data_IF_191068916528
#
_entry.id   IF_191068916528
#
_cell.length_a   1.000
_cell.length_b   1.000
_cell.length_c   1.000
_cell.angle_alpha   90.00
_cell.angle_beta   90.00
_cell.angle_gamma   90.00
#
_symmetry.space_group_name_H-M   'P 1'
#
loop_
_entity.id
_entity.type
_entity.pdbx_description
1 polymer ?
#
# COMPACT_ATOMS: atom_id res chain seq x y z
N UNK A 1 -1.44 20.00 -3.83
CA UNK A 1 -0.29 18.89 -3.54
C UNK A 1 0.39 18.15 -3.85
N UNK A 2 1.17 17.22 -4.06
CA UNK A 2 2.49 16.38 -4.75
C UNK A 2 2.46 15.24 -3.78
N UNK A 3 2.85 13.84 -4.70
CA UNK A 3 2.72 13.00 -3.62
C UNK A 3 4.13 12.42 -4.25
N UNK A 4 4.97 12.23 -3.06
CA UNK A 4 5.87 12.07 -2.49
C UNK A 4 6.35 10.86 -1.56
N UNK A 5 5.43 10.54 -0.98
CA UNK A 5 6.08 8.78 -0.40
C UNK A 5 4.80 7.81 -0.87
N UNK A 6 5.20 6.73 -0.77
CA UNK A 6 4.43 5.93 -0.94
C UNK A 6 4.66 4.70 0.82
N UNK A 7 3.37 4.05 0.90
CA UNK A 7 3.88 3.03 2.48
C UNK A 7 3.50 1.93 2.12
N UNK A 8 3.54 0.67 1.69
CA UNK A 8 3.07 -0.63 2.40
C UNK A 8 3.67 -1.41 3.21
N UNK A 9 2.94 -2.60 4.01
CA UNK A 9 3.21 -3.24 5.06
C UNK A 9 3.29 -4.70 4.88
N UNK A 10 3.79 -5.46 5.37
CA UNK A 10 4.07 -6.78 4.71
C UNK A 10 5.14 -7.66 6.54
N UNK A 11 4.59 -8.43 6.61
CA UNK A 11 5.25 -9.53 7.63
C UNK A 11 5.75 -10.55 6.86
N UNK A 12 7.19 -11.06 7.84
CA UNK A 12 8.30 -11.94 7.30
C UNK A 12 7.78 -13.27 6.58
N UNK A 13 6.32 -13.05 5.78
CA UNK A 13 5.97 -14.13 4.24
C UNK A 13 6.88 -13.41 3.42
N UNK A 14 7.84 -14.35 2.70
CA UNK A 14 8.61 -14.34 1.26
C UNK A 14 7.68 -14.18 0.41
N UNK A 15 6.44 -14.64 0.06
CA UNK A 15 5.83 -14.11 -1.19
C UNK A 15 5.30 -12.97 -1.18
N UNK A 16 5.57 -12.18 -0.37
CA UNK A 16 5.04 -10.76 -0.47
C UNK A 16 6.89 -9.81 0.38
N UNK A 17 7.59 -10.11 1.24
CA UNK A 17 8.42 -9.63 1.36
C UNK A 17 9.45 -9.44 -0.41
N UNK A 18 9.39 -10.11 -0.82
CA UNK A 18 10.05 -10.34 -1.96
C UNK A 18 9.85 -9.06 -3.17
N UNK A 19 8.64 -8.42 -3.02
CA UNK A 19 8.16 -7.02 -3.41
C UNK A 19 9.08 -5.71 -3.04
N UNK A 20 9.80 -5.70 -1.99
CA UNK A 20 9.91 -5.20 -1.90
C UNK A 20 11.15 -4.17 -2.35
N UNK A 21 11.54 -4.73 -2.90
CA UNK A 21 12.69 -4.01 -4.21
C UNK A 21 12.19 -3.81 -5.70
N UNK A 22 11.17 -4.31 -5.85
CA UNK A 22 10.21 -4.50 -6.92
C UNK A 22 9.60 -2.73 -6.70
N UNK A 23 9.22 -2.34 -5.58
CA UNK A 23 8.40 -1.42 -4.93
C UNK A 23 8.97 -0.18 -5.30
N UNK A 24 10.16 -0.73 -4.96
CA UNK A 24 11.14 0.51 -4.40
C UNK A 24 11.62 1.03 -5.35
N UNK A 25 11.82 0.11 -6.66
CA UNK A 25 12.27 0.38 -7.89
C UNK A 25 11.02 1.23 -9.00
N UNK A 26 10.15 0.62 -8.79
CA UNK A 26 8.92 1.29 -9.52
C UNK A 26 8.56 2.49 -9.06
N UNK A 27 8.45 2.77 -7.64
CA UNK A 27 8.15 4.60 -7.54
C UNK A 27 9.41 5.11 -7.77
N UNK A 28 10.40 4.49 -7.71
CA UNK A 28 11.33 5.36 -7.93
C UNK A 28 11.82 6.05 -8.79
N UNK A 29 11.29 5.42 -10.09
CA UNK A 29 11.25 5.84 -11.31
C UNK A 29 10.35 6.96 -12.01
N UNK A 30 8.99 6.87 -10.56
CA UNK A 30 8.34 7.63 -10.87
C UNK A 30 9.06 9.35 -9.97
N UNK A 31 9.93 9.02 -9.37
CA UNK A 31 10.45 10.33 -8.19
C UNK A 31 9.61 10.05 -7.13
N UNK A 32 9.13 9.16 -6.77
CA UNK A 32 8.29 8.73 -5.28
C UNK A 32 9.08 8.17 -4.60
N UNK A 33 9.19 8.31 -3.19
CA UNK A 33 9.84 7.44 -2.28
C UNK A 33 8.70 6.34 -1.67
N UNK A 34 9.62 4.74 -1.48
CA UNK A 34 8.89 3.85 -1.13
C UNK A 34 9.23 3.62 0.35
N UNK A 35 8.48 3.24 0.97
CA UNK A 35 9.13 3.09 2.33
C UNK A 35 8.10 1.53 2.81
N UNK A 36 8.54 0.53 2.65
CA UNK A 36 8.19 -0.94 3.69
C UNK A 36 7.99 -1.08 4.88
N UNK A 37 6.72 -1.29 5.45
CA UNK A 37 6.62 -1.51 6.95
C UNK A 37 6.86 -2.74 7.07
N UNK A 38 8.12 -3.35 8.05
CA UNK A 38 7.98 -4.71 7.83
C UNK A 38 8.18 -5.23 9.40
N UNK A 39 6.97 -6.15 9.45
CA UNK A 39 6.64 -6.41 10.73
C UNK A 39 7.48 -8.37 10.89
N UNK A 40 8.76 -7.75 11.97
CA UNK A 40 9.82 -8.68 12.59
C UNK A 40 11.05 -8.71 13.16
N UNK A 41 11.26 -9.47 13.38
CA UNK A 41 12.54 -9.42 14.27
C UNK A 41 13.90 -8.74 13.36
N UNK A 42 14.31 -8.83 12.08
CA UNK A 42 14.91 -8.52 11.45
C UNK A 42 14.82 -8.73 9.77
N UNK A 43 15.76 -8.02 9.13
CA UNK A 43 15.22 -7.66 7.33
C UNK A 43 15.91 -9.35 7.28
N UNK A 44 15.26 -10.66 6.56
CA UNK A 44 15.61 -10.89 5.95
C UNK A 44 16.78 -10.83 4.47
N UNK A 45 18.14 -11.60 4.66
CA UNK A 45 19.52 -11.46 3.75
C UNK A 45 18.69 -10.83 2.33
N UNK A 46 17.26 -11.66 1.48
CA UNK A 46 17.44 -11.28 0.39
C UNK A 46 17.16 -9.94 0.02
N UNK A 47 16.69 -9.33 1.18
CA UNK A 47 15.98 -7.54 0.70
C UNK A 47 16.59 -6.77 1.42
N UNK A 48 18.07 -7.47 2.11
CA UNK A 48 19.02 -6.33 2.76
C UNK A 48 19.50 -5.29 2.20
N UNK A 49 19.79 -5.32 0.70
CA UNK A 49 20.14 -4.01 -0.07
C UNK A 49 19.33 -2.97 -0.05
N UNK A 50 17.88 -3.31 0.33
CA UNK A 50 17.04 -2.38 0.53
C UNK A 50 16.55 -1.85 1.90
N UNK A 51 17.62 -2.09 2.88
CA UNK A 51 17.33 -1.54 3.54
C UNK A 51 17.00 -0.06 4.45
N UNK A 52 17.35 0.70 3.54
CA UNK A 52 17.24 2.04 3.57
C UNK A 52 15.96 2.69 3.57
N UNK A 53 15.14 1.67 2.76
CA UNK A 53 13.59 1.54 2.27
C UNK A 53 12.87 1.14 3.59
N UNK A 54 13.24 0.32 4.22
CA UNK A 54 12.51 -0.57 5.28
C UNK A 54 12.49 -0.20 6.89
N UNK A 55 11.32 0.41 6.98
CA UNK A 55 11.25 0.61 8.66
C UNK A 55 10.82 -0.94 9.31
N UNK A 56 11.78 -1.82 10.10
CA UNK A 56 11.82 -2.54 10.99
C UNK A 56 10.45 -2.48 11.98
N UNK A 57 9.35 -3.27 12.23
CA UNK A 57 8.69 -3.14 13.16
C UNK A 57 8.69 -4.06 13.84
N UNK A 58 8.71 -4.06 15.02
CA UNK A 58 9.04 -5.18 16.19
C UNK A 58 7.25 -5.36 17.06
N UNK A 59 6.98 -6.46 16.32
CA UNK A 59 5.68 -7.04 16.84
C UNK A 59 5.41 -7.09 18.02
N UNK A 60 5.37 -6.70 19.03
CA UNK A 60 5.94 -7.22 20.65
C UNK A 60 4.39 -7.47 21.16
N UNK A 61 2.65 -7.80 19.96
CA UNK A 61 2.15 -8.45 20.88
C UNK A 61 1.62 -9.86 19.84
N UNK A 62 1.06 -10.15 21.09
CA UNK A 62 0.72 -12.25 21.02
C UNK A 62 -0.33 -12.19 19.88
N UNK A 63 -0.39 -11.71 18.59
CA UNK A 63 -1.17 -11.71 17.72
C UNK A 63 -0.60 -12.11 16.38
N UNK A 64 -1.64 -12.39 15.34
CA UNK A 64 -0.53 -12.49 14.37
C UNK A 64 -0.22 -11.81 13.78
N UNK A 65 1.22 -11.89 12.99
CA UNK A 65 1.84 -11.06 12.06
C UNK A 65 1.23 -10.20 10.70
N UNK A 66 0.95 -11.28 9.92
CA UNK A 66 -0.09 -10.53 9.35
C UNK A 66 -1.00 -9.87 9.18
N UNK A 67 -1.64 -9.69 10.40
CA UNK A 67 -2.92 -8.86 10.73
C UNK A 67 -2.06 -7.70 10.89
N UNK A 68 -1.04 -7.77 11.91
CA UNK A 68 -0.46 -6.29 11.52
C UNK A 68 -0.06 -5.73 10.83
N UNK A 69 1.06 -6.67 9.66
CA UNK A 69 1.33 -6.17 8.76
C UNK A 69 0.05 -5.75 7.55
N UNK A 70 -0.97 -5.97 7.98
CA UNK A 70 -2.21 -5.39 7.30
C UNK A 70 -2.87 -3.98 7.70
N UNK A 71 -2.81 -4.27 8.93
CA UNK A 71 -3.01 -2.47 9.52
C UNK A 71 -1.65 -1.73 9.47
N UNK A 72 -0.53 -2.22 9.61
CA UNK A 72 0.12 -1.26 10.22
C UNK A 72 0.22 0.08 9.34
N UNK A 73 0.28 -0.06 7.54
CA UNK A 73 0.21 0.66 6.56
C UNK A 73 -1.25 2.10 6.55
N UNK A 74 -1.99 1.71 7.59
CA UNK A 74 -3.02 2.43 7.65
C UNK A 74 -2.68 3.86 8.77
N UNK A 75 -2.01 3.05 9.56
CA UNK A 75 -1.74 3.68 10.96
C UNK A 75 -0.30 4.87 10.77
N UNK A 76 1.26 4.02 9.78
CA UNK A 76 1.96 4.52 10.12
C UNK A 76 1.76 5.84 9.33
N UNK A 77 1.22 6.34 8.55
CA UNK A 77 1.48 7.83 7.25
C UNK A 77 1.19 9.00 8.44
N UNK A 78 0.64 8.89 9.74
CA UNK A 78 0.71 9.79 10.75
C UNK A 78 1.77 9.69 11.46
N UNK A 79 3.09 9.25 11.82
CA UNK A 79 4.21 9.23 12.41
C UNK A 79 5.49 9.87 11.59
N UNK A 80 5.23 10.05 10.18
CA UNK A 80 5.90 10.67 9.07
C UNK A 80 6.11 12.36 9.10
N UNK A 81 7.23 13.01 9.45
CA UNK A 81 7.21 14.55 8.92
C UNK A 81 7.64 14.96 7.69
N UNK A 82 6.79 15.45 7.02
CA UNK A 82 6.69 15.63 6.02
C UNK A 82 6.38 17.65 5.41
N UNK A 83 6.89 17.98 4.45
CA UNK A 83 6.69 19.46 3.80
C UNK A 83 5.09 19.72 3.73
N UNK A 84 4.34 20.86 3.96
CA UNK A 84 2.67 20.71 4.11
C UNK A 84 2.12 20.74 2.45
N UNK A 85 2.79 20.43 2.10
CA UNK A 85 2.26 20.30 0.31
C UNK A 85 2.56 19.04 -0.09
N UNK A 86 3.11 17.94 0.72
CA UNK A 86 3.40 16.73 0.31
C UNK A 86 2.46 15.64 0.82
N UNK A 87 2.09 14.41 0.55
CA UNK A 87 1.35 13.71 0.66
C UNK A 87 1.89 12.16 0.65
N UNK A 88 1.49 11.76 1.69
CA UNK A 88 1.78 10.10 1.64
C UNK A 88 0.69 8.90 1.06
N UNK A 89 0.90 8.14 0.60
CA UNK A 89 -0.03 7.06 -0.32
C UNK A 89 -0.11 5.81 0.70
N UNK A 90 -0.65 5.20 0.57
CA UNK A 90 -0.79 3.76 1.25
C UNK A 90 -1.12 2.73 -0.14
N UNK A 91 -0.59 1.79 -0.22
CA UNK A 91 -0.90 0.66 -1.19
C UNK A 91 -1.12 -1.03 -0.69
N UNK A 92 -1.11 -1.65 -1.87
CA UNK A 92 -0.59 -3.07 -1.27
C UNK A 92 0.58 -3.14 -1.88
N UNK A 93 0.92 -4.41 -1.06
CA UNK A 93 2.69 -4.79 -1.40
C UNK A 93 2.79 -5.37 -2.86
N UNK A 94 1.38 -6.38 -3.75
CA UNK A 94 1.83 -7.13 -3.93
C UNK A 94 1.41 -5.97 -5.76
N UNK A 95 0.77 -4.63 -5.53
CA UNK A 95 0.65 -3.86 -6.60
C UNK A 95 1.93 -3.11 -7.22
N UNK A 96 2.29 -3.42 -8.34
CA UNK A 96 3.62 -2.92 -8.93
C UNK A 96 2.16 -1.50 -9.67
N UNK A 97 2.74 0.02 -9.44
CA UNK A 97 2.95 0.16 -10.24
C UNK A 97 3.30 0.98 -11.71
N UNK A 98 2.76 1.32 -12.87
CA UNK A 98 3.26 1.51 -14.31
C UNK A 98 2.74 2.57 -15.11
N UNK A 99 1.83 3.78 -14.17
CA UNK A 99 1.47 4.67 -15.06
C UNK A 99 1.43 6.15 -13.98
N UNK A 100 2.45 6.55 -13.65
CA UNK A 100 2.76 7.72 -12.48
C UNK A 100 1.61 8.67 -12.57
N UNK A 101 1.02 9.01 -14.28
CA UNK A 101 -0.34 10.17 -13.71
C UNK A 101 -1.75 9.67 -13.23
N UNK A 102 -1.68 7.96 -13.40
CA UNK A 102 -3.47 7.98 -12.36
C UNK A 102 -2.75 8.35 -11.06
N UNK A 103 -1.63 7.96 -10.51
CA UNK A 103 -1.21 8.66 -8.87
C UNK A 103 -1.12 10.01 -9.21
N UNK A 104 -0.73 10.88 -9.68
CA UNK A 104 0.18 12.41 -9.55
C UNK A 104 -1.17 12.89 -10.28
N UNK A 105 -1.80 12.86 -11.12
CA UNK A 105 -2.19 13.99 -12.05
C UNK A 105 -3.51 14.38 -11.02
N UNK A 106 -3.45 15.95 -11.01
CA UNK A 106 -4.91 16.43 -10.61
C UNK A 106 -4.87 16.71 -8.95
N UNK A 107 -3.56 16.18 -8.73
CA UNK A 107 -3.05 16.60 -6.94
C UNK A 107 -3.18 17.92 -6.49
N UNK A 108 -2.47 18.83 -7.34
CA UNK A 108 -2.53 20.11 -7.30
C UNK A 108 -3.63 20.72 -6.81
N UNK A 109 -4.75 20.58 -7.18
CA UNK A 109 -6.37 20.92 -6.93
C UNK A 109 -6.57 20.38 -5.22
N UNK A 110 -5.92 19.85 -4.77
CA UNK A 110 -6.21 19.52 -3.50
C UNK A 110 -5.31 20.57 -2.22
N UNK A 111 -5.96 20.51 -0.97
CA UNK A 111 -5.52 21.23 -0.32
C UNK A 111 -5.00 20.42 1.10
N UNK A 112 -4.16 20.83 1.91
CA UNK A 112 -3.17 20.16 3.11
C UNK A 112 -4.72 19.18 4.29
N UNK A 113 -5.49 19.53 4.53
CA UNK A 113 -6.72 18.90 5.27
C UNK A 113 -7.53 17.84 4.55
N UNK A 114 -7.44 18.02 2.85
CA UNK A 114 -7.87 16.56 2.21
C UNK A 114 -7.36 15.48 2.81
N UNK A 115 -8.58 14.22 2.75
CA UNK A 115 -8.10 13.06 2.83
C UNK A 115 -8.73 12.44 0.98
N UNK A 116 -7.58 12.10 0.39
CA UNK A 116 -7.75 11.56 -1.09
C UNK A 116 -7.94 9.94 -1.16
N UNK A 117 -9.31 9.76 -1.82
CA UNK A 117 -9.58 8.25 -1.76
C UNK A 117 -9.82 8.01 -3.30
N UNK A 118 -8.70 7.33 -3.87
CA UNK A 118 -8.68 7.32 -5.35
C UNK A 118 -10.27 6.35 -6.00
N UNK A 119 -10.81 5.36 -5.44
CA UNK A 119 -11.38 4.25 -6.17
C UNK A 119 -12.51 4.90 -5.51
N UNK A 120 -13.72 4.35 -5.72
CA UNK A 120 -14.98 4.19 -5.35
C UNK A 120 -15.15 3.58 -3.83
N UNK A 121 -15.97 4.00 -3.08
CA UNK A 121 -16.53 3.11 -1.91
C UNK A 121 -17.47 1.92 -2.41
N UNK A 122 -17.39 1.16 -1.37
CA UNK A 122 -18.10 -0.32 -2.08
C UNK A 122 -18.81 -0.76 -0.89
N UNK A 123 -19.74 -0.63 -0.49
CA UNK A 123 -20.80 -0.83 0.59
C UNK A 123 -20.27 -0.44 2.03
N UNK A 124 -19.51 -0.62 3.09
CA UNK A 124 -19.34 -0.41 4.16
C UNK A 124 -17.36 -0.20 4.19
N UNK A 125 -17.14 -0.15 2.96
CA UNK A 125 -15.36 -0.80 2.90
C UNK A 125 -15.07 0.26 2.02
N UNK A 126 -13.47 0.84 2.36
CA UNK A 126 -12.73 1.84 1.42
C UNK A 126 -11.26 0.76 1.41
N UNK A 127 -11.24 0.25 -0.02
CA UNK A 127 -9.96 -0.43 -0.22
C UNK A 127 -8.87 0.40 -0.04
N UNK A 128 -7.65 -0.48 0.88
CA UNK A 128 -6.52 -0.03 1.38
C UNK A 128 -5.36 0.66 -0.27
N UNK A 129 -6.14 0.35 -1.13
CA UNK A 129 -4.84 1.09 -2.04
C UNK A 129 -6.11 1.81 -2.89
N UNK A 130 -5.75 3.03 -3.47
CA UNK A 130 -5.00 3.98 -3.11
C UNK A 130 -5.27 5.21 -2.18
N UNK A 131 -4.58 5.10 -1.05
CA UNK A 131 -5.59 6.19 0.07
C UNK A 131 -4.29 7.49 0.20
N UNK A 132 -4.48 8.34 0.14
CA UNK A 132 -3.48 9.74 0.33
C UNK A 132 -3.60 10.66 1.05
N UNK A 133 -3.40 11.12 1.89
CA UNK A 133 -2.97 12.37 2.34
C UNK A 133 -2.08 12.94 3.40
N UNK A 134 -2.03 14.46 3.87
CA UNK A 134 -1.06 14.66 4.34
C UNK A 134 -1.08 13.69 5.66
N UNK A 135 0.56 14.14 6.18
CA UNK A 135 0.31 12.97 8.02
C UNK A 135 -0.49 13.22 9.07
N UNK A 136 -0.50 15.06 8.76
CA UNK A 136 -1.21 15.86 9.98
C UNK A 136 -2.86 14.76 10.05
N UNK A 137 -3.26 15.21 8.59
CA UNK A 137 -4.58 14.32 8.54
C UNK A 137 -4.72 12.86 8.76
N UNK A 138 -3.59 12.33 8.41
CA UNK A 138 -3.26 10.31 8.64
C UNK A 138 -3.86 10.79 10.52
N UNK A 139 -2.70 11.39 11.43
CA UNK A 139 -2.78 11.82 12.45
C UNK A 139 -4.30 12.31 13.52
N UNK A 140 -4.65 12.86 12.46
CA UNK A 140 -5.86 13.39 12.91
C UNK A 140 -7.02 12.17 12.96
N UNK A 141 -7.71 11.70 12.12
CA UNK A 141 -8.30 10.46 11.85
C UNK A 141 -8.26 9.34 12.32
N UNK A 142 -7.17 8.67 12.25
CA UNK A 142 -6.80 7.69 12.97
C UNK A 142 -6.40 8.11 14.51
N UNK A 143 -6.61 9.24 15.36
CA UNK A 143 -5.63 9.48 16.37
C UNK A 143 -4.25 8.66 16.79
N UNK A 144 -3.66 9.18 16.06
CA UNK A 144 -2.07 8.53 15.92
C UNK A 144 -1.62 9.54 16.64
N UNK A 145 -0.33 9.42 18.11
CA UNK A 145 0.49 10.62 17.60
C UNK A 145 1.95 10.06 18.47
N UNK A 146 2.17 8.46 18.42
CA UNK A 146 3.65 7.74 18.34
C UNK A 146 2.92 5.91 18.23
N UNK A 147 3.99 5.46 18.00
CA UNK A 147 3.87 4.03 17.91
C UNK A 147 3.41 3.26 19.18
N UNK A 148 3.29 3.47 20.16
CA UNK A 148 1.98 2.93 21.37
C UNK A 148 0.73 3.10 20.97
N UNK A 149 0.45 4.66 20.42
CA UNK A 149 -0.99 4.08 19.80
C UNK A 149 -1.33 3.56 18.79
N UNK A 150 -0.37 3.46 17.75
CA UNK A 150 -0.55 2.51 16.62
C UNK A 150 -0.31 0.96 16.97
N UNK A 151 -0.12 0.48 18.12
CA UNK A 151 0.34 -0.58 18.53
C UNK A 151 -1.43 -1.24 19.56
N UNK A 152 -1.80 -0.10 20.15
CA UNK A 152 -2.84 0.27 20.75
C UNK A 152 -4.16 -0.07 19.93
N UNK A 153 -4.01 0.65 18.52
CA UNK A 153 -5.51 0.79 17.73
C UNK A 153 -5.34 -0.72 17.09
N UNK A 154 -4.02 -1.39 16.61
CA UNK A 154 -4.15 -2.93 16.01
C UNK A 154 -4.76 -3.84 16.99
N UNK A 155 -3.64 -3.83 18.54
CA UNK A 155 -4.55 -4.60 19.49
C UNK A 155 -6.06 -4.59 19.44
N UNK A 156 -6.45 -3.42 20.02
CA UNK A 156 -8.56 -3.11 19.88
C UNK A 156 -9.03 -3.51 18.62
N UNK A 157 -8.69 -3.55 17.64
CA UNK A 157 -9.32 -4.00 16.09
C UNK A 157 -8.96 -5.59 16.39
N UNK A 158 -8.13 -6.13 16.70
CA UNK A 158 -7.43 -7.15 16.44
C UNK A 158 -8.96 -8.32 16.39
N UNK A 159 -9.05 -9.42 15.36
CA UNK A 159 -9.91 -9.94 15.63
C UNK A 159 -9.56 -11.31 15.70
N UNK A 160 -9.69 -12.29 16.71
CA UNK A 160 -9.27 -13.65 17.40
C UNK A 160 -9.98 -14.43 16.17
N UNK A 161 -10.57 -14.36 15.48
CA UNK A 161 -10.69 -15.37 14.07
C UNK A 161 -10.28 -15.03 12.88
N UNK A 162 -9.34 -14.03 12.64
CA UNK A 162 -8.59 -13.66 11.64
C UNK A 162 -7.69 -14.89 11.33
N UNK A 163 -7.55 -15.46 10.28
CA UNK A 163 -6.87 -16.50 9.78
C UNK A 163 -5.60 -16.18 8.65
N UNK A 164 -5.60 -15.16 8.01
CA UNK A 164 -4.26 -14.67 6.87
C UNK A 164 -4.90 -15.37 5.88
N UNK A 165 -6.28 -15.56 5.19
CA UNK A 165 -7.16 -16.27 4.65
C UNK A 165 -7.39 -14.62 4.01
N UNK A 166 -7.59 -14.89 2.34
CA UNK A 166 -7.98 -14.07 1.79
C UNK A 166 -9.94 -13.89 2.09
N UNK A 167 -10.44 -13.36 2.05
CA UNK A 167 -11.95 -13.42 1.89
C UNK A 167 -12.38 -14.12 3.01
N UNK A 168 -11.91 -14.41 3.91
CA UNK A 168 -12.50 -15.20 5.17
C UNK A 168 -12.77 -14.28 6.31
N UNK A 169 -13.16 -14.73 7.24
CA UNK A 169 -13.57 -13.84 8.39
C UNK A 169 -12.65 -13.19 9.14
N UNK A 170 -12.99 -11.65 8.84
CA UNK A 170 -11.87 -10.54 9.67
C UNK A 170 -10.64 -10.21 8.53
N UNK A 171 -10.90 -10.70 7.60
CA UNK A 171 -10.11 -10.13 6.60
C UNK A 171 -10.10 -8.69 5.60
N UNK A 172 -11.36 -8.37 5.73
CA UNK A 172 -11.64 -7.61 5.50
C UNK A 172 -11.66 -6.06 6.54
N UNK A 173 -11.45 -5.97 8.20
CA UNK A 173 -10.93 -5.54 9.22
C UNK A 173 -10.36 -4.11 8.83
N UNK A 174 -9.02 -4.00 8.34
CA UNK A 174 -8.76 -2.70 7.92
C UNK A 174 -9.48 -1.87 6.84
N UNK A 175 -10.09 -2.72 5.83
CA UNK A 175 -11.03 -1.76 4.97
C UNK A 175 -12.21 -1.49 5.35
N UNK A 176 -13.08 -1.86 6.80
CA UNK A 176 -14.04 -1.44 7.40
C UNK A 176 -13.67 -0.66 8.36
N UNK A 177 -12.24 -0.54 9.00
CA UNK A 177 -12.04 0.30 9.76
C UNK A 177 -11.66 1.98 8.70
N UNK A 178 -10.87 1.72 7.75
CA UNK A 178 -10.70 2.97 7.08
C UNK A 178 -12.43 3.67 7.00
N UNK A 179 -13.20 2.79 6.01
CA UNK A 179 -14.57 3.40 6.06
C UNK A 179 -14.99 4.06 7.49
N UNK A 180 -15.10 2.97 8.57
CA UNK A 180 -15.90 3.75 9.44
C UNK A 180 -14.91 5.42 10.17
N UNK A 181 -13.75 5.21 10.07
CA UNK A 181 -13.03 6.65 10.10
C UNK A 181 -13.23 7.81 9.23
N UNK A 182 -13.69 7.54 7.89
CA UNK A 182 -13.44 8.43 7.09
C UNK A 182 -14.80 9.11 6.21
N UNK A 183 -15.74 8.46 6.49
CA UNK A 183 -16.97 8.24 5.60
C UNK A 183 -17.62 9.82 6.56
N UNK A 184 -17.43 9.84 7.98
CA UNK A 184 -17.97 10.88 8.25
C UNK A 184 -16.76 12.21 8.03
N UNK A 185 -15.27 11.74 7.85
CA UNK A 185 -14.27 13.02 7.86
C UNK A 185 -14.92 13.83 6.78
N UNK A 186 -15.07 15.40 6.72
CA UNK A 186 -15.96 16.56 6.37
C UNK A 186 -14.90 16.82 5.09
N UNK A 187 -13.27 16.29 4.67
CA UNK A 187 -12.70 16.88 3.75
C UNK A 187 -12.01 15.38 2.97
N UNK A 188 -12.66 14.22 3.47
CA UNK A 188 -12.71 13.28 2.24
C UNK A 188 -13.16 13.57 0.77
N UNK A 189 -12.13 13.27 -0.16
CA UNK A 189 -12.06 13.39 -1.45
C UNK A 189 -12.38 12.24 -2.05
N UNK A 190 -13.26 11.26 -2.36
CA UNK A 190 -13.53 10.42 -3.48
C UNK A 190 -13.71 10.66 -4.90
N UNK A 191 -12.58 10.13 -5.62
CA UNK A 191 -12.11 10.89 -6.69
C UNK A 191 -13.11 10.11 -7.79
N UNK A 192 -13.57 8.61 -7.36
CA UNK A 192 -14.18 7.67 -8.46
C UNK A 192 -12.81 7.17 -9.34
N UNK A 193 -11.56 7.33 -9.10
CA UNK A 193 -10.76 7.36 -10.84
C UNK A 193 -11.13 6.20 -10.92
N UNK A 194 -11.17 5.48 -12.27
CA UNK A 194 -11.20 4.13 -13.10
C UNK A 194 -9.67 3.61 -12.97
N UNK A 195 -9.48 2.80 -12.70
CA UNK A 195 -7.83 2.38 -12.89
C UNK A 195 -8.02 0.94 -13.74
N UNK A 196 -7.06 1.30 -14.63
CA UNK A 196 -6.89 -0.17 -15.57
C UNK A 196 -5.38 -0.78 -15.20
N UNK A 197 -6.14 -1.58 -14.60
CA UNK A 197 -5.39 -3.20 -13.98
C UNK A 197 -5.05 -4.16 -15.17
N UNK A 198 -3.76 -4.78 -14.64
CA UNK A 198 -3.51 -5.74 -15.56
C UNK A 198 -3.14 -6.96 -14.42
N UNK A 199 -4.51 -7.94 -14.41
CA UNK A 199 -4.14 -9.25 -13.22
C UNK A 199 -3.37 -10.13 -14.31
N UNK A 200 -2.39 -10.78 -13.22
CA UNK A 200 -1.31 -11.53 -13.58
C UNK A 200 -1.87 -12.69 -14.72
N UNK A 201 -2.68 -13.22 -14.72
CA UNK A 201 -3.51 -13.86 -15.63
C UNK A 201 -3.40 -13.32 -17.36
N UNK A 202 -3.81 -12.02 -17.28
CA UNK A 202 -3.82 -11.27 -18.76
C UNK A 202 -2.32 -10.94 -18.87
N UNK A 203 -1.52 -10.32 -17.70
CA UNK A 203 -0.57 -9.97 -18.35
C UNK A 203 0.63 -11.40 -19.04
N UNK A 204 0.37 -12.53 -18.12
CA UNK A 204 0.97 -13.47 -18.90
C UNK A 204 0.50 -13.85 -20.19
N UNK A 205 -1.08 -13.45 -20.72
CA UNK A 205 -0.85 -13.73 -21.97
C UNK A 205 -0.69 -12.85 -22.91
N UNK A 206 -0.42 -11.67 -22.48
CA UNK A 206 0.42 -10.31 -23.21
C UNK A 206 1.37 -10.86 -23.35
N UNK A 207 2.28 -11.44 -22.97
CA UNK A 207 3.87 -12.07 -22.55
C UNK A 207 3.83 -13.48 -23.86
N UNK A 208 3.29 -14.21 -23.63
CA UNK A 208 2.88 -15.42 -24.61
C UNK A 208 2.64 -15.14 -25.83
N UNK A 209 2.17 -13.87 -26.60
CA UNK A 209 1.48 -13.32 -27.24
C UNK A 209 2.81 -13.01 -28.52
N UNK A 210 3.87 -12.06 -27.19
CA UNK A 210 4.82 -11.02 -27.73
C UNK A 210 4.70 -9.88 -27.72
N UNK A 211 3.46 -9.21 -27.59
CA UNK A 211 2.88 -8.20 -27.44
C UNK A 211 4.45 -7.23 -26.31
N UNK A 212 4.62 -6.34 -27.36
CA UNK A 212 5.47 -5.45 -27.03
C UNK A 212 4.70 -4.47 -26.09
N UNK A 213 5.16 -3.52 -24.65
CA UNK A 213 4.95 -2.21 -24.31
C UNK A 213 3.41 -2.32 -24.17
N UNK A 214 2.90 -3.52 -23.58
CA UNK A 214 1.22 -3.37 -23.55
C UNK A 214 1.07 -2.78 -22.11
N UNK A 215 2.20 -3.16 -21.16
CA UNK A 215 2.54 -2.59 -19.36
C UNK A 215 1.87 -0.69 -19.63
N UNK A 216 2.20 0.53 -21.20
CA UNK A 216 1.67 1.30 -20.89
C UNK A 216 0.21 1.81 -20.94
N UNK A 217 -0.76 0.87 -21.18
CA UNK A 217 -1.64 0.96 -21.14
C UNK A 217 -2.51 0.22 -19.76
N UNK A 218 -1.65 0.21 -18.99
CA UNK A 218 -1.89 -0.09 -17.80
C UNK A 218 -1.61 0.83 -16.35
N UNK A 219 -2.51 1.41 -15.24
CA UNK A 219 -2.10 2.30 -14.12
C UNK A 219 -1.43 1.10 -13.33
N UNK A 220 -1.86 0.06 -13.43
CA UNK A 220 -1.04 -0.73 -11.91
C UNK A 220 -0.87 -2.37 -12.40
N UNK A 221 -0.01 -3.45 -12.33
CA UNK A 221 -0.14 -4.75 -12.12
C UNK A 221 -0.34 -5.03 -10.99
N UNK A 222 -0.73 -6.31 -10.99
CA UNK A 222 -1.40 -6.73 -9.38
C UNK A 222 -1.10 -8.46 -9.97
N UNK A 223 0.55 -8.81 -9.09
CA UNK A 223 0.68 -9.96 -9.26
C UNK A 223 -0.02 -10.79 -7.81
N UNK A 224 -1.28 -11.35 -7.83
CA UNK A 224 -1.52 -12.19 -6.63
C UNK A 224 -0.80 -13.36 -6.13
N UNK A 225 -0.27 -13.26 -5.44
CA UNK A 225 0.51 -14.02 -4.27
C UNK A 225 1.08 -15.22 -5.16
N UNK A 226 2.76 -15.24 -3.95
CA UNK A 226 3.81 -16.14 -4.72
C UNK A 226 4.32 -15.39 -5.80
N UNK A 227 5.18 -14.49 -4.93
CA UNK A 227 6.70 -13.70 -5.98
C UNK A 227 7.32 -14.75 -6.74
N UNK A 228 8.17 -15.79 -6.32
CA UNK A 228 8.47 -16.66 -6.48
C UNK A 228 7.88 -17.53 -8.31
N UNK A 229 6.47 -17.45 -7.88
CA UNK A 229 5.74 -18.55 -8.81
C UNK A 229 5.14 -17.40 -9.93
N UNK A 230 5.50 -16.15 -9.73
CA UNK A 230 5.46 -15.18 -10.71
C UNK A 230 7.25 -14.12 -11.04
N UNK A 231 8.10 -14.58 -10.97
CA UNK A 231 9.28 -14.00 -11.15
C UNK A 231 9.55 -13.27 -12.41
N UNK A 232 9.74 -14.48 -13.05
CA UNK A 232 9.69 -14.38 -14.62
C UNK A 232 8.68 -12.64 -15.26
N UNK A 233 7.38 -12.75 -14.83
CA UNK A 233 6.69 -11.63 -14.97
C UNK A 233 6.88 -10.69 -14.18
N UNK A 234 7.27 -10.56 -12.99
CA UNK A 234 7.94 -9.26 -12.25
C UNK A 234 9.11 -8.50 -12.90
N UNK A 235 10.14 -9.55 -13.73
CA UNK A 235 11.45 -9.11 -13.98
C UNK A 235 10.67 -8.66 -15.61
N UNK A 236 9.97 -8.90 -16.35
CA UNK A 236 9.69 -8.81 -17.23
C UNK A 236 9.00 -7.01 -17.60
N UNK A 237 8.07 -6.83 -16.08
CA UNK A 237 7.33 -5.63 -16.44
C UNK A 237 8.46 -4.85 -15.87
N UNK A 238 9.19 -5.36 -15.15
CA UNK A 238 11.29 -4.21 -14.87
C UNK A 238 11.10 -3.42 -16.64
N UNK A 239 11.77 -4.63 -17.36
CA UNK A 239 12.40 -4.21 -18.64
C UNK A 239 11.40 -3.48 -19.28
N UNK A 240 10.34 -3.32 -18.95
CA UNK A 240 9.30 -2.89 -19.76
C UNK A 240 9.07 -1.17 -19.33
N UNK A 241 9.39 -0.80 -18.43
CA UNK A 241 9.74 0.76 -17.22
C UNK A 241 10.77 1.30 -17.95
#
# INVERSE_FOLDING_TARGET
MRLTTVVASVNNNRDYYLFIPKQTLFWKKFGIKFIALFVGTSIPEEIIDCSNNIILWNNNLDINTSFVGQNLRMYYPALLDMPSDELVMITDMDMLPMNSKYYCDGLENFITDDFIYYRYIDGNQIFMCYNAAHPSVWKKVFNINNEQDITKQIYETYNVSYNGVPGSNAWFTDQEIMYKKLIDYPNLKVLNRPIERIEMGEYKNHMERGDENFIANYDDAHFHRSYTNNEHLILNAEKQL
#
